data_IF_614754839109
#
_entry.id   IF_614754839109
#
_cell.length_a   1.000
_cell.length_b   1.000
_cell.length_c   1.000
_cell.angle_alpha   90.00
_cell.angle_beta   90.00
_cell.angle_gamma   90.00
#
_symmetry.space_group_name_H-M   'P 1'
#
loop_
_entity.id
_entity.type
_entity.pdbx_description
1 polymer ?
#
# COMPACT_ATOMS: atom_id res chain seq x y z
N UNK A 1 0.96 2.86 29.64
CA UNK A 1 1.06 1.23 29.59
C UNK A 1 1.14 0.48 28.74
N UNK A 2 -0.63 0.64 28.01
CA UNK A 2 -1.39 0.12 27.20
C UNK A 2 -0.23 0.09 25.70
N UNK A 3 -0.12 1.45 25.32
CA UNK A 3 1.08 2.01 24.22
C UNK A 3 1.86 1.60 23.92
N UNK A 4 2.66 0.88 25.27
CA UNK A 4 4.08 0.51 24.76
C UNK A 4 4.13 -1.02 25.05
N UNK A 5 3.27 -1.69 25.90
CA UNK A 5 2.92 -3.32 25.54
C UNK A 5 2.10 -3.62 23.81
N UNK A 6 1.66 -2.53 23.49
CA UNK A 6 1.17 -3.10 22.18
C UNK A 6 2.35 -2.93 20.89
N UNK A 7 3.26 -1.95 21.37
CA UNK A 7 4.33 -1.66 20.76
C UNK A 7 5.41 -2.91 20.81
N UNK A 8 5.82 -3.24 22.11
CA UNK A 8 6.65 -4.59 21.98
C UNK A 8 6.01 -5.74 21.43
N UNK A 9 4.77 -5.80 22.06
CA UNK A 9 4.18 -6.97 20.73
C UNK A 9 4.26 -7.25 19.61
N UNK A 10 3.43 -5.33 18.50
CA UNK A 10 3.85 -5.51 17.41
C UNK A 10 5.06 -5.70 16.81
N UNK A 11 6.20 -5.02 17.48
CA UNK A 11 7.55 -5.32 17.38
C UNK A 11 8.03 -6.75 16.95
N UNK A 12 7.92 -7.41 18.59
CA UNK A 12 8.33 -9.19 18.09
C UNK A 12 7.46 -9.57 16.83
N UNK A 13 6.79 -9.04 16.92
CA UNK A 13 5.42 -10.08 15.59
C UNK A 13 5.96 -9.70 14.54
N UNK A 14 6.42 -8.63 14.23
CA UNK A 14 6.56 -7.91 12.65
C UNK A 14 8.43 -8.57 12.48
N UNK A 15 9.27 -8.75 13.86
CA UNK A 15 10.48 -9.20 13.86
C UNK A 15 10.47 -10.49 13.14
N UNK A 16 9.66 -11.53 14.11
CA UNK A 16 9.53 -12.81 13.80
C UNK A 16 8.79 -13.05 12.22
N UNK A 17 8.27 -12.36 11.77
CA UNK A 17 7.65 -11.99 10.56
C UNK A 17 8.36 -12.34 9.59
N UNK A 18 9.59 -11.01 9.77
CA UNK A 18 10.36 -11.08 9.09
C UNK A 18 11.72 -12.02 9.05
N UNK A 19 11.89 -12.63 9.86
CA UNK A 19 12.93 -13.75 10.34
C UNK A 19 12.66 -15.23 9.27
N UNK A 20 11.14 -15.51 9.22
CA UNK A 20 10.64 -16.42 8.66
C UNK A 20 11.25 -16.27 6.74
N UNK A 21 10.65 -15.04 6.44
CA UNK A 21 10.91 -14.71 4.99
C UNK A 21 12.63 -14.73 4.49
N UNK A 22 12.85 -14.14 5.80
CA UNK A 22 14.79 -14.26 5.11
C UNK A 22 15.58 -15.32 5.93
N UNK A 23 16.45 -16.05 5.37
CA UNK A 23 16.70 -16.86 6.17
C UNK A 23 17.73 -16.46 7.37
N UNK A 24 17.97 -15.25 7.42
CA UNK A 24 18.97 -14.35 8.03
C UNK A 24 18.40 -13.77 9.39
N UNK A 25 18.92 -14.18 10.52
CA UNK A 25 18.95 -12.79 11.52
C UNK A 25 18.62 -11.59 11.29
N UNK A 26 17.80 -10.51 10.88
CA UNK A 26 17.74 -9.71 10.27
C UNK A 26 17.75 -8.53 11.11
N UNK A 27 17.47 -8.62 12.65
CA UNK A 27 17.54 -8.33 13.92
C UNK A 27 18.57 -7.24 14.38
N UNK A 28 19.40 -7.48 13.93
CA UNK A 28 20.79 -6.87 13.87
C UNK A 28 21.31 -5.63 12.81
N UNK A 29 20.43 -5.72 12.25
CA UNK A 29 20.77 -4.95 10.78
C UNK A 29 20.06 -3.49 11.33
N UNK A 30 20.34 -2.38 11.24
CA UNK A 30 20.10 -0.83 11.46
C UNK A 30 19.34 -0.31 10.44
N UNK A 31 19.13 -0.48 9.25
CA UNK A 31 17.88 -0.34 8.25
C UNK A 31 16.99 -1.73 8.55
N UNK A 32 16.83 -2.57 8.65
CA UNK A 32 16.18 -3.40 9.24
C UNK A 32 15.04 -3.31 10.40
N UNK A 33 15.63 -2.94 11.55
CA UNK A 33 15.63 -2.14 12.80
C UNK A 33 14.28 -0.88 12.10
N UNK A 34 14.84 0.01 11.68
CA UNK A 34 13.58 1.50 11.20
C UNK A 34 12.65 0.36 10.30
N UNK A 35 12.58 -0.59 9.55
CA UNK A 35 11.36 -1.06 8.75
C UNK A 35 10.89 -1.45 9.58
N UNK A 36 11.42 -2.40 10.91
CA UNK A 36 10.79 -2.95 11.59
C UNK A 36 9.51 -1.80 12.60
N UNK A 37 10.12 -0.69 13.32
CA UNK A 37 9.47 0.23 13.59
C UNK A 37 8.44 0.79 12.93
N UNK A 38 8.71 1.00 11.54
CA UNK A 38 7.59 1.58 10.40
C UNK A 38 6.81 0.80 10.46
N UNK A 39 6.55 -0.75 10.30
CA UNK A 39 5.60 -1.74 10.02
C UNK A 39 4.93 -1.94 11.62
N UNK A 40 5.31 -1.66 12.55
CA UNK A 40 4.66 -1.78 13.87
C UNK A 40 3.95 -0.62 14.17
N UNK A 41 4.43 0.13 13.61
CA UNK A 41 3.76 1.69 14.11
C UNK A 41 2.29 1.37 12.93
N UNK A 42 2.97 1.32 12.00
CA UNK A 42 1.92 0.87 11.08
C UNK A 42 0.75 0.07 11.50
N UNK A 43 1.24 -1.29 11.65
CA UNK A 43 0.14 -1.99 12.17
C UNK A 43 -0.50 -1.68 13.31
N UNK A 44 -0.21 -1.26 14.23
CA UNK A 44 -0.69 -0.49 15.41
C UNK A 44 -1.75 0.75 14.76
N UNK A 45 -1.55 1.70 13.73
CA UNK A 45 -2.52 2.79 13.28
C UNK A 45 -3.64 2.12 12.21
N UNK A 46 -2.69 0.90 12.00
CA UNK A 46 -3.93 0.68 11.04
C UNK A 46 -5.15 -0.21 11.69
N UNK A 47 -4.83 -1.07 12.89
CA UNK A 47 -5.69 -1.70 13.58
C UNK A 47 -7.09 -0.58 14.48
N UNK A 48 -6.46 0.62 14.87
CA UNK A 48 -7.29 1.30 15.80
C UNK A 48 -8.36 1.88 14.71
N UNK A 49 -7.21 2.32 13.38
CA UNK A 49 -8.12 3.04 12.33
C UNK A 49 -9.01 2.27 11.62
N UNK A 50 -8.43 1.16 11.37
CA UNK A 50 -9.90 0.01 10.54
C UNK A 50 -11.26 -0.15 11.00
N UNK A 51 -11.13 0.05 13.03
CA UNK A 51 -12.44 0.20 13.55
C UNK A 51 -13.07 1.37 13.41
N UNK A 52 -14.57 1.20 13.27
CA UNK A 52 -15.67 2.56 13.34
C UNK A 52 -15.40 2.97 14.34
N UNK A 53 -15.67 4.38 14.84
CA UNK A 53 -15.33 5.32 16.03
C UNK A 53 -16.22 4.45 17.05
N UNK A 54 -17.75 4.32 16.22
CA UNK A 54 -18.54 3.52 17.28
C UNK A 54 -18.85 2.05 18.18
N UNK A 55 -17.53 1.42 17.28
CA UNK A 55 -17.20 0.00 17.60
C UNK A 55 -16.04 -0.27 18.38
N UNK A 56 -16.34 -1.30 19.65
CA UNK A 56 -15.30 -2.16 20.16
C UNK A 56 -14.38 -1.95 19.86
N UNK A 57 -12.90 -1.86 19.89
CA UNK A 57 -11.89 -1.88 19.14
C UNK A 57 -11.17 -3.62 20.06
N UNK A 58 -11.04 -4.86 19.46
CA UNK A 58 -10.70 -5.74 20.34
C UNK A 58 -9.27 -5.89 19.92
N UNK A 59 -8.04 -5.27 21.20
CA UNK A 59 -6.76 -5.81 21.06
C UNK A 59 -6.51 -7.27 21.01
N UNK A 60 -6.20 -7.85 20.05
CA UNK A 60 -6.15 -9.86 20.03
C UNK A 60 -4.40 -9.49 20.44
N UNK A 61 -4.19 -10.01 21.73
CA UNK A 61 -2.94 -9.34 22.45
C UNK A 61 -2.13 -11.17 22.10
N UNK A 62 -2.91 -11.91 22.03
CA UNK A 62 -2.48 -13.73 21.54
C UNK A 62 -1.43 -13.56 20.70
N UNK A 63 -0.81 -14.46 20.47
CA UNK A 63 0.60 -14.97 19.59
C UNK A 63 -0.15 -15.68 18.31
N UNK A 64 -1.17 -15.24 17.63
CA UNK A 64 -1.69 -15.47 16.63
C UNK A 64 -1.01 -14.35 15.55
N UNK A 65 -0.02 -15.26 15.36
CA UNK A 65 0.63 -14.68 13.86
C UNK A 65 0.48 -13.35 13.62
N UNK A 66 0.55 -12.42 13.52
CA UNK A 66 0.15 -11.27 12.57
C UNK A 66 0.65 -12.07 11.13
N UNK A 67 -0.59 -12.32 10.68
CA UNK A 67 -0.34 -13.16 9.28
C UNK A 67 0.05 -12.14 8.41
N UNK A 68 1.41 -12.28 7.67
CA UNK A 68 2.04 -12.06 6.89
C UNK A 68 0.95 -11.93 5.92
N UNK A 69 0.25 -12.84 5.95
CA UNK A 69 -0.57 -13.65 4.57
C UNK A 69 -1.85 -12.84 5.13
N UNK A 70 -1.96 -11.99 5.59
CA UNK A 70 -3.38 -11.79 6.11
C UNK A 70 -3.40 -10.64 5.22
N UNK A 71 -4.18 -10.51 3.71
CA UNK A 71 -4.44 -9.07 3.06
C UNK A 71 -5.17 -8.03 3.68
N UNK A 72 -5.67 -8.19 5.05
CA UNK A 72 -6.37 -7.16 5.52
C UNK A 72 -5.71 -6.31 6.46
N UNK A 73 -4.49 -6.45 6.19
CA UNK A 73 -3.53 -5.80 7.31
C UNK A 73 -2.77 -4.55 6.78
N UNK A 74 -2.50 -3.64 7.92
CA UNK A 74 -1.69 -2.30 7.49
C UNK A 74 -0.41 -2.81 7.23
N UNK A 75 0.80 -3.98 7.52
CA UNK A 75 1.56 -4.92 6.85
C UNK A 75 1.73 -5.02 5.18
N UNK A 76 0.45 -5.62 5.45
CA UNK A 76 0.00 -5.92 3.89
C UNK A 76 0.06 -4.99 2.84
N UNK A 77 -0.58 -3.42 3.32
CA UNK A 77 -0.62 -2.50 2.35
C UNK A 77 1.19 -1.76 2.45
N UNK A 78 1.67 -1.96 3.45
CA UNK A 78 2.66 -0.83 3.35
C UNK A 78 4.02 -2.31 2.67
N UNK A 79 3.80 -3.66 2.16
CA UNK A 79 4.30 -4.47 1.66
C UNK A 79 3.73 -4.01 0.08
N UNK A 80 2.87 -4.12 -0.57
CA UNK A 80 2.54 -3.48 -1.60
C UNK A 80 2.98 -2.19 -1.94
N UNK A 81 3.32 -1.11 -0.92
CA UNK A 81 4.55 0.14 -1.14
C UNK A 81 5.36 -0.11 -1.73
N UNK A 82 6.30 -1.04 -1.17
CA UNK A 82 7.56 -1.35 -1.10
C UNK A 82 7.70 -2.04 -2.23
N UNK A 83 6.78 -3.25 -2.87
CA UNK A 83 6.41 -3.73 -4.53
C UNK A 83 6.66 -2.55 -5.44
N UNK A 84 6.05 -1.43 -5.08
CA UNK A 84 5.57 -0.88 -6.29
C UNK A 84 7.06 0.40 -6.29
N UNK A 85 7.87 0.71 -5.34
CA UNK A 85 9.19 1.37 -4.80
C UNK A 85 9.73 0.81 -5.54
N UNK A 86 10.42 -0.93 -5.63
CA UNK A 86 11.24 -2.05 -6.01
C UNK A 86 11.11 -1.57 -7.40
N UNK A 87 9.77 -1.56 -7.73
CA UNK A 87 9.45 -1.89 -9.64
C UNK A 87 9.83 -0.49 -10.46
N UNK A 88 9.68 0.77 -9.41
CA UNK A 88 9.89 2.09 -10.28
C UNK A 88 11.54 2.22 -10.00
N UNK A 89 12.10 2.20 -8.75
CA UNK A 89 13.25 1.55 -9.06
C UNK A 89 14.41 0.84 -9.89
N UNK A 90 13.04 -0.66 -10.23
CA UNK A 90 13.97 -1.12 -11.20
C UNK A 90 14.21 -0.60 -12.63
N UNK A 91 12.79 0.05 -13.12
CA UNK A 91 12.71 0.90 -14.30
C UNK A 91 13.51 1.96 -14.17
N UNK A 92 13.63 2.50 -13.41
CA UNK A 92 14.38 3.61 -13.14
C UNK A 92 16.13 3.41 -13.56
N UNK A 93 16.77 1.91 -13.10
CA UNK A 93 18.25 1.64 -13.05
C UNK A 93 18.06 0.66 -14.71
N UNK A 94 17.29 0.34 -15.13
CA UNK A 94 16.81 -0.14 -16.16
C UNK A 94 17.08 0.91 -17.55
N UNK A 95 16.44 1.61 -17.30
CA UNK A 95 16.42 3.32 -18.06
C UNK A 95 17.90 4.06 -18.24
N UNK A 96 18.16 4.15 -16.94
CA UNK A 96 19.92 4.58 -16.93
C UNK A 96 20.90 3.52 -17.59
N UNK A 97 20.66 1.82 -17.42
CA UNK A 97 21.21 1.18 -18.65
C UNK A 97 21.07 1.13 -19.75
N UNK A 98 19.90 2.28 -20.32
CA UNK A 98 19.45 2.50 -21.91
C UNK A 98 18.57 0.97 -22.30
N UNK A 99 18.45 -0.04 -21.42
CA UNK A 99 17.52 -0.98 -22.03
C UNK A 99 15.96 -0.37 -22.25
N UNK A 100 15.44 0.48 -21.34
CA UNK A 100 14.55 1.70 -21.28
C UNK A 100 14.41 2.70 -22.08
N UNK A 101 13.91 2.98 -22.89
CA UNK A 101 13.71 4.44 -23.02
C UNK A 101 13.12 4.75 -21.70
N UNK A 102 13.15 6.63 -21.77
CA UNK A 102 12.91 7.46 -20.84
C UNK A 102 11.13 7.38 -20.94
N UNK A 103 10.89 7.83 -20.00
CA UNK A 103 9.26 8.09 -19.50
C UNK A 103 8.49 8.64 -20.35
N UNK A 104 7.81 8.53 -21.10
CA UNK A 104 7.33 9.27 -22.40
C UNK A 104 5.91 10.06 -21.36
N UNK A 105 5.66 11.28 -22.33
CA UNK A 105 4.59 12.38 -21.81
C UNK A 105 3.51 11.67 -21.93
N UNK A 106 2.67 12.01 -20.71
CA UNK A 106 1.40 11.37 -20.59
C UNK A 106 0.05 11.40 -21.44
N UNK A 107 0.45 12.27 -22.57
CA UNK A 107 -0.66 12.65 -24.05
C UNK A 107 -0.30 11.99 -24.81
N UNK A 108 1.26 11.05 -24.74
CA UNK A 108 1.46 10.43 -25.86
C UNK A 108 1.44 8.73 -25.48
N UNK A 109 0.81 8.39 -23.90
CA UNK A 109 0.62 7.13 -24.01
C UNK A 109 -0.77 6.75 -24.67
N UNK A 110 -0.71 5.72 -25.18
CA UNK A 110 -2.21 4.45 -25.70
C UNK A 110 -2.37 4.03 -24.57
N UNK A 111 -3.51 4.56 -23.69
CA UNK A 111 -4.48 3.52 -22.90
C UNK A 111 -5.20 2.21 -23.40
N UNK A 112 -4.95 2.57 -24.67
CA UNK A 112 -5.94 1.35 -25.38
C UNK A 112 -5.21 0.05 -25.29
N UNK A 113 -3.80 0.06 -25.20
CA UNK A 113 -2.97 -1.37 -24.86
C UNK A 113 -3.58 -1.88 -23.48
N UNK A 114 -4.25 -1.28 -22.74
CA UNK A 114 -5.04 -1.91 -21.69
C UNK A 114 -6.16 -2.54 -21.69
N UNK A 115 -5.94 -4.00 -21.57
CA UNK A 115 -7.47 -5.11 -21.93
C UNK A 115 -7.02 -5.90 -20.52
N UNK A 116 -5.92 -6.42 -19.68
CA UNK A 116 -6.66 -6.87 -18.39
C UNK A 116 -7.13 -6.52 -17.84
N UNK A 117 -8.30 -7.23 -17.19
CA UNK A 117 -9.16 -7.05 -16.12
C UNK A 117 -8.96 -6.42 -14.92
N UNK A 118 -7.71 -6.99 -14.66
CA UNK A 118 -7.43 -6.30 -13.33
C UNK A 118 -6.69 -4.92 -13.36
N UNK A 119 -6.58 -4.52 -14.64
CA UNK A 119 -5.96 -2.90 -14.94
C UNK A 119 -7.41 -2.04 -14.83
N UNK A 120 -8.54 -2.37 -15.33
CA UNK A 120 -9.73 -1.99 -15.51
C UNK A 120 -10.12 -1.59 -13.65
N UNK A 121 -9.91 -3.04 -13.14
CA UNK A 121 -10.35 -3.36 -11.51
C UNK A 121 -9.82 -2.19 -10.84
N UNK A 122 -8.36 -2.08 -11.13
CA UNK A 122 -7.46 -1.24 -10.32
C UNK A 122 -8.10 0.49 -10.61
N UNK A 123 -8.51 0.95 -12.21
CA UNK A 123 -8.55 1.83 -12.29
C UNK A 123 -10.04 2.23 -11.71
N UNK A 124 -10.78 1.77 -11.70
CA UNK A 124 -12.84 2.10 -11.55
C UNK A 124 -13.15 1.88 -10.26
N UNK A 125 -12.14 0.79 -10.04
CA UNK A 125 -12.87 0.31 -8.12
C UNK A 125 -11.89 0.84 -7.47
N UNK A 126 -10.86 1.63 -7.72
CA UNK A 126 -9.89 1.81 -6.50
C UNK A 126 -9.42 3.33 -6.88
N UNK A 127 -8.97 3.70 -8.18
CA UNK A 127 -8.02 4.68 -8.65
C UNK A 127 -9.40 6.14 -8.72
N UNK A 128 -10.57 5.93 -9.59
CA UNK A 128 -11.30 6.94 -9.61
C UNK A 128 -12.09 7.45 -7.84
N UNK A 129 -12.77 6.49 -7.81
CA UNK A 129 -13.37 6.43 -6.71
C UNK A 129 -12.69 7.05 -5.41
N UNK A 130 -11.65 6.96 -5.36
CA UNK A 130 -10.93 7.50 -4.54
C UNK A 130 -11.25 9.06 -3.42
N UNK A 131 -10.84 10.09 -4.41
CA UNK A 131 -11.47 11.48 -4.01
C UNK A 131 -12.64 11.28 -3.46
N UNK A 132 -13.55 10.63 -4.03
CA UNK A 132 -14.89 10.48 -3.47
C UNK A 132 -14.96 10.13 -1.65
N UNK A 133 -13.93 8.60 -1.62
CA UNK A 133 -13.83 7.87 -0.34
C UNK A 133 -13.07 8.77 0.56
N UNK A 134 -12.02 9.77 0.03
CA UNK A 134 -11.76 11.21 0.98
C UNK A 134 -12.38 11.99 1.58
N UNK A 135 -13.50 12.50 0.57
CA UNK A 135 -14.36 13.46 0.91
C UNK A 135 -15.49 12.72 1.63
N UNK A 136 -15.94 11.35 1.76
CA UNK A 136 -17.10 10.94 2.54
C UNK A 136 -16.39 10.60 4.00
N UNK A 137 -15.25 10.30 3.66
CA UNK A 137 -13.81 9.83 5.10
C UNK A 137 -13.93 11.19 6.21
N UNK A 138 -13.75 12.35 5.43
CA UNK A 138 -13.45 13.80 6.29
C UNK A 138 -14.96 14.57 6.35
N UNK A 139 -16.38 13.77 5.91
CA UNK A 139 -17.44 14.23 6.26
C UNK A 139 -18.11 15.04 7.10
N UNK A 140 -17.74 16.14 7.31
CA UNK A 140 -18.64 17.00 8.60
C UNK A 140 -20.02 16.92 8.82
N UNK A 141 -20.82 16.34 9.16
CA UNK A 141 -22.08 15.65 9.49
C UNK A 141 -22.47 17.46 10.00
N UNK A 142 -22.99 18.30 8.76
CA UNK A 142 -23.28 20.01 9.31
C UNK A 142 -24.99 19.98 9.81
N UNK A 143 -25.49 18.68 10.16
CA UNK A 143 -26.90 18.51 11.13
C UNK A 143 -27.21 18.04 12.16
N UNK A 144 -25.79 17.88 12.49
CA UNK A 144 -25.64 17.43 14.43
C UNK A 144 -25.33 18.94 14.94
N UNK A 145 -26.64 18.69 16.11
CA UNK A 145 -26.44 20.14 16.90
C UNK A 145 -25.16 20.11 17.54
N UNK A 146 -24.04 20.02 17.22
CA UNK A 146 -22.76 20.02 18.17
C UNK A 146 -21.87 19.76 16.91
N UNK A 147 -20.84 19.78 17.18
CA UNK A 147 -19.17 19.72 16.16
C UNK A 147 -19.20 18.28 16.45
N UNK A 148 -19.77 17.43 16.10
CA UNK A 148 -19.37 15.80 15.76
C UNK A 148 -18.22 15.50 14.74
N UNK A 149 -17.22 15.75 14.36
CA UNK A 149 -16.13 15.49 13.13
C UNK A 149 -16.14 13.98 13.70
N UNK A 150 -16.79 13.15 12.40
CA UNK A 150 -17.02 11.71 12.45
C UNK A 150 -15.94 11.29 11.36
N UNK A 151 -14.57 11.38 11.37
CA UNK A 151 -13.43 10.81 10.58
C UNK A 151 -13.40 9.62 10.70
N UNK A 152 -14.14 9.35 9.58
CA UNK A 152 -14.46 7.60 9.39
C UNK A 152 -12.95 7.20 8.55
N UNK A 153 -12.01 7.38 9.14
CA UNK A 153 -11.01 6.16 8.75
C UNK A 153 -10.78 5.43 8.56
N UNK A 154 -11.83 4.47 9.20
CA UNK A 154 -12.01 2.78 8.75
C UNK A 154 -12.56 2.84 6.81
N UNK A 155 -12.76 3.56 6.28
CA UNK A 155 -13.38 3.89 5.12
C UNK A 155 -12.35 3.81 4.13
N UNK A 156 -11.16 4.78 4.68
CA UNK A 156 -9.93 4.98 3.76
C UNK A 156 -8.89 3.45 4.14
N UNK A 157 -9.59 2.96 5.67
CA UNK A 157 -8.36 1.65 5.55
C UNK A 157 -8.87 0.58 4.66
N UNK A 158 -10.28 0.19 4.85
CA UNK A 158 -10.58 -0.57 3.61
C UNK A 158 -10.55 -0.11 2.26
N UNK A 159 -10.40 1.39 1.40
CA UNK A 159 -10.59 0.71 0.10
C UNK A 159 -8.60 0.85 0.57
N UNK A 160 -7.46 1.16 0.79
CA UNK A 160 -6.33 0.86 1.06
C UNK A 160 -6.19 -0.73 0.58
N UNK A 161 -6.75 -1.51 1.81
CA UNK A 161 -6.78 -2.82 1.65
C UNK A 161 -7.21 -3.45 0.50
N UNK A 162 -8.16 -3.49 -0.11
CA UNK A 162 -8.94 -3.53 -1.41
C UNK A 162 -8.04 -3.19 -2.44
N UNK A 163 -7.49 -1.66 -2.83
CA UNK A 163 -6.53 -1.90 -3.61
C UNK A 163 -5.11 -2.89 -3.46
N UNK A 164 -4.73 -2.64 -2.28
CA UNK A 164 -3.38 -3.90 -2.24
C UNK A 164 -3.66 -5.05 -2.54
N UNK A 165 -5.23 -5.57 -2.44
CA UNK A 165 -5.33 -6.85 -2.42
C UNK A 165 -5.58 -6.90 -4.31
N UNK A 166 -6.21 -6.00 -5.13
CA UNK A 166 -6.18 -6.04 -6.35
C UNK A 166 -5.15 -5.94 -7.24
N UNK A 167 -4.03 -5.24 -6.40
CA UNK A 167 -2.74 -4.56 -7.12
C UNK A 167 -1.92 -6.02 -6.93
N UNK A 168 -2.15 -6.59 -5.82
CA UNK A 168 -1.11 -8.14 -5.65
C UNK A 168 -1.56 -9.15 -6.72
N UNK A 169 -2.70 -9.05 -6.60
CA UNK A 169 -3.30 -10.42 -8.29
C UNK A 169 -2.99 -9.43 -8.84
N UNK A 170 -2.92 -8.67 -9.64
CA UNK A 170 -2.44 -8.31 -10.80
C UNK A 170 -1.50 -8.47 -11.07
N UNK A 171 -0.58 -7.79 -10.11
CA UNK A 171 0.88 -7.90 -10.28
C UNK A 171 1.49 -8.91 -10.61
N UNK A 172 0.97 -10.00 -9.73
CA UNK A 172 1.39 -11.89 -9.65
C UNK A 172 1.13 -12.26 -11.24
N UNK A 173 -0.11 -11.70 -12.00
CA UNK A 173 -0.26 -12.14 -12.99
C UNK A 173 0.56 -11.33 -14.69
N UNK A 174 0.87 -10.17 -14.20
CA UNK A 174 1.12 -9.64 -15.12
C UNK A 174 2.58 -8.59 -15.05
N UNK A 175 2.88 -9.16 -16.04
CA UNK A 175 4.78 -8.28 -16.38
C UNK A 175 4.73 -7.06 -16.71
N UNK A 176 4.84 -6.34 -15.63
CA UNK A 176 4.81 -4.82 -16.04
C UNK A 176 6.40 -4.86 -16.55
N UNK A 177 7.48 -4.91 -16.36
CA UNK A 177 9.08 -4.80 -16.77
C UNK A 177 9.28 -6.16 -17.45
N UNK A 178 8.86 -6.46 -18.60
CA UNK A 178 9.16 -7.30 -19.54
C UNK A 178 10.57 -7.34 -20.76
N UNK A 179 10.93 -8.17 -21.84
CA UNK A 179 11.77 -8.30 -21.93
C UNK A 179 11.97 -6.70 -22.98
N UNK A 180 13.03 -5.68 -23.14
CA UNK A 180 12.91 -4.87 -23.88
C UNK A 180 13.25 -5.03 -24.98
N UNK A 181 11.77 -4.64 -25.92
CA UNK A 181 11.59 -5.21 -27.19
C UNK A 181 10.81 -3.70 -27.38
N UNK A 182 10.81 -2.86 -27.87
CA UNK A 182 10.67 -1.98 -29.03
C UNK A 182 8.95 -2.15 -29.24
N UNK A 183 8.54 -3.04 -29.59
CA UNK A 183 6.53 -2.93 -29.77
C UNK A 183 6.38 -3.14 -28.39
N UNK A 184 6.77 -3.82 -27.40
CA UNK A 184 6.08 -3.78 -25.78
C UNK A 184 6.24 -2.72 -25.46
N UNK A 185 7.00 -1.47 -25.21
CA UNK A 185 7.20 -0.31 -24.93
C UNK A 185 6.09 0.40 -24.39
N UNK A 186 4.67 0.37 -25.40
CA UNK A 186 3.79 0.99 -25.50
C UNK A 186 2.52 0.55 -24.04
N UNK A 187 2.83 -0.44 -23.53
CA UNK A 187 1.53 -1.29 -23.14
C UNK A 187 2.41 -0.94 -21.69
N UNK A 188 3.69 -1.47 -21.70
CA UNK A 188 4.41 -1.03 -20.57
C UNK A 188 4.14 0.17 -20.07
N UNK A 189 4.64 1.40 -20.96
CA UNK A 189 4.53 2.57 -20.03
C UNK A 189 2.93 3.54 -19.49
N UNK A 190 2.19 2.38 -20.82
CA UNK A 190 0.66 2.36 -19.93
C UNK A 190 0.77 1.91 -18.78
N UNK A 191 1.00 0.95 -18.53
CA UNK A 191 0.87 -0.11 -17.24
C UNK A 191 1.89 0.09 -16.19
N UNK A 192 2.73 1.32 -16.15
CA UNK A 192 3.70 1.94 -15.44
C UNK A 192 2.38 3.26 -15.23
N UNK A 193 2.21 3.57 -15.96
CA UNK A 193 1.16 4.68 -15.80
C UNK A 193 -0.17 4.51 -14.67
N UNK A 194 -0.50 3.52 -14.66
CA UNK A 194 -1.49 2.81 -14.19
C UNK A 194 -1.08 2.81 -12.81
N UNK A 195 0.18 2.33 -12.44
CA UNK A 195 0.68 2.38 -11.68
C UNK A 195 1.14 3.14 -10.49
N UNK A 196 1.69 3.63 -11.09
CA UNK A 196 1.79 5.10 -10.82
C UNK A 196 0.61 5.58 -10.27
N UNK A 197 -0.28 5.59 -10.63
CA UNK A 197 -1.91 6.29 -9.91
C UNK A 197 -2.16 5.49 -8.73
N UNK A 198 -1.85 3.95 -8.64
CA UNK A 198 -2.27 3.02 -7.74
C UNK A 198 -1.07 3.80 -6.26
N UNK A 199 0.12 3.80 -6.62
CA UNK A 199 1.52 4.31 -5.43
C UNK A 199 0.79 5.72 -5.08
N UNK A 200 0.30 6.60 -5.87
CA UNK A 200 -0.65 7.93 -5.23
C UNK A 200 -1.43 7.61 -4.89
N UNK A 201 -2.58 6.95 -4.63
CA UNK A 201 -3.40 6.49 -3.61
C UNK A 201 -3.25 5.84 -2.55
N UNK A 202 -2.41 4.82 -2.54
CA UNK A 202 -1.51 4.04 -1.90
C UNK A 202 -0.93 5.36 -0.68
N UNK A 203 0.01 6.29 -0.72
CA UNK A 203 0.78 7.08 -0.36
C UNK A 203 0.31 8.43 0.32
N UNK A 204 -1.37 8.31 -0.70
CA UNK A 204 -2.20 9.52 -0.24
C UNK A 204 -2.86 9.41 1.30
N UNK A 205 -3.34 7.85 0.74
CA UNK A 205 -4.36 7.13 1.76
C UNK A 205 -3.49 7.09 3.55
N UNK A 206 -2.17 6.79 3.34
CA UNK A 206 -1.56 6.41 4.29
C UNK A 206 -1.02 8.10 4.75
N UNK A 207 -1.04 9.03 4.30
CA UNK A 207 -0.57 10.24 4.12
C UNK A 207 -1.48 10.88 5.22
N UNK A 208 -2.90 10.37 4.92
CA UNK A 208 -3.80 10.92 5.88
C UNK A 208 -3.85 10.08 6.85
N UNK A 209 -3.78 8.59 6.76
CA UNK A 209 -3.66 7.98 8.43
C UNK A 209 -2.21 8.26 9.26
N UNK A 210 -1.26 9.73 8.83
CA UNK A 210 -0.25 9.89 9.62
C UNK A 210 0.96 8.76 9.37
N UNK A 211 0.69 7.82 8.32
CA UNK A 211 1.76 6.89 7.91
C UNK A 211 2.40 7.34 6.56
N UNK A 212 3.85 6.55 7.16
CA UNK A 212 4.73 6.68 5.92
C UNK A 212 4.96 5.78 4.89
N UNK A 213 4.89 5.75 4.04
CA UNK A 213 4.75 4.89 2.97
C UNK A 213 6.24 4.16 3.11
N UNK A 214 6.35 2.92 3.25
CA UNK A 214 7.39 1.74 2.86
C UNK A 214 7.83 2.20 1.60
N UNK A 215 9.37 2.58 1.34
CA UNK A 215 10.60 2.28 0.19
C UNK A 215 11.04 1.02 -0.50
N UNK A 216 11.17 -0.08 1.14
CA UNK A 216 11.66 -0.81 0.51
C UNK A 216 11.41 -2.10 1.64
N UNK A 217 11.29 -3.14 1.37
CA UNK A 217 11.36 -4.38 2.21
C UNK A 217 12.46 -5.36 1.85
#
# INVERSE_FOLDING_TARGET
>A
MIRLLSYRLRHMQVCKASALKHSRDLTEDPAWTETFRVLSVATIKFEMLSTAPQSQLVLALADSSISTKGTKSGTFVMYNCARLATLFEGYKHSMEQGLYPPFPPVSSLDFSLLHDEGEWLLLFNSILPFPAVLSQAAALDGTAAGLHIAARTEMVCKSLVKLSMDFSSYYNRVHILGEPRPHLFGQMFARLQLLRAVREVLHTGLALLGLPPLSHI
#
